data_IF_376869912668
#
_entry.id   IF_376869912668
#
_cell.length_a   1.000
_cell.length_b   1.000
_cell.length_c   1.000
_cell.angle_alpha   90.00
_cell.angle_beta   90.00
_cell.angle_gamma   90.00
#
_symmetry.space_group_name_H-M   'P 1'
#
loop_
_entity.id
_entity.type
_entity.pdbx_description
1 polymer ?
#
# COMPACT_ATOMS: atom_id res chain seq x y z
N UNK A 1 -33.39 2.88 -27.26
CA UNK A 1 -32.26 1.93 -27.00
C UNK A 1 -31.53 1.45 -25.68
N UNK A 2 -32.39 0.05 -25.63
CA UNK A 2 -32.59 -0.18 -24.62
C UNK A 2 -31.31 -0.62 -23.17
N UNK A 3 -31.83 0.03 -21.81
CA UNK A 3 -31.10 0.50 -21.04
C UNK A 3 -30.43 -1.04 -20.60
N UNK A 4 -30.97 -2.50 -21.08
CA UNK A 4 -30.20 -3.61 -20.88
C UNK A 4 -29.09 -3.86 -21.40
N UNK A 5 -28.99 -3.29 -22.79
CA UNK A 5 -27.73 -3.40 -24.00
C UNK A 5 -26.48 -2.45 -23.49
N UNK A 6 -27.19 -1.29 -22.45
CA UNK A 6 -25.29 -0.62 -21.41
C UNK A 6 -25.51 -1.15 -20.89
N UNK A 7 -25.81 -1.67 -19.90
CA UNK A 7 -25.76 -2.62 -18.97
C UNK A 7 -24.71 -3.84 -19.09
N UNK A 8 -24.95 -4.35 -20.33
CA UNK A 8 -24.02 -5.09 -20.71
C UNK A 8 -22.92 -4.80 -21.34
N UNK A 9 -22.91 -3.70 -21.89
CA UNK A 9 -21.88 -3.46 -22.30
C UNK A 9 -20.83 -2.26 -21.60
N UNK A 10 -21.06 -2.22 -20.16
CA UNK A 10 -20.52 -1.85 -19.14
C UNK A 10 -20.00 -2.79 -18.57
N UNK A 11 -20.81 -3.87 -18.43
CA UNK A 11 -20.14 -5.05 -17.38
C UNK A 11 -18.94 -5.95 -17.92
N UNK A 12 -18.84 -5.86 -19.99
CA UNK A 12 -18.15 -6.17 -20.60
C UNK A 12 -16.87 -5.62 -20.51
N UNK A 13 -17.04 -4.18 -20.88
CA UNK A 13 -15.99 -3.56 -20.57
C UNK A 13 -15.25 -3.15 -19.28
N UNK A 14 -16.24 -3.18 -17.84
CA UNK A 14 -15.85 -2.95 -16.96
C UNK A 14 -16.74 -4.14 -15.94
N UNK A 15 -15.88 -5.89 -15.88
CA UNK A 15 -16.58 -6.72 -14.82
C UNK A 15 -16.10 -6.13 -13.23
N UNK A 16 -17.15 -6.41 -12.76
CA UNK A 16 -17.56 -6.09 -11.01
C UNK A 16 -16.15 -5.84 -10.26
N UNK A 17 -14.95 -6.66 -10.70
CA UNK A 17 -14.22 -6.85 -10.04
C UNK A 17 -13.05 -5.60 -9.87
N UNK A 18 -12.03 -5.46 -8.80
CA UNK A 18 -10.85 -4.48 -8.88
C UNK A 18 -10.14 -3.85 -10.46
N UNK A 19 -10.46 -2.88 -10.76
CA UNK A 19 -9.34 -2.33 -12.04
C UNK A 19 -8.06 -1.74 -10.86
N UNK A 20 -7.33 -2.45 -10.75
CA UNK A 20 -5.97 -1.73 -9.81
C UNK A 20 -5.74 -1.24 -11.72
N UNK A 21 -5.71 0.00 -12.19
CA UNK A 21 -4.76 0.91 -12.25
C UNK A 21 -3.97 1.17 -11.72
N UNK A 22 -2.56 0.63 -11.71
CA UNK A 22 -1.78 0.78 -10.46
C UNK A 22 -0.69 0.86 -11.04
N UNK A 23 0.49 1.24 -10.17
CA UNK A 23 2.15 1.37 -10.02
C UNK A 23 2.57 0.59 -9.07
N UNK A 24 3.46 -0.50 -9.63
CA UNK A 24 4.41 -0.80 -8.21
C UNK A 24 5.66 -0.88 -8.27
N UNK A 25 6.16 -0.67 -7.23
CA UNK A 25 7.84 -0.87 -7.18
C UNK A 25 8.35 -1.97 -6.14
N UNK A 26 9.58 -2.23 -6.26
CA UNK A 26 9.98 -2.82 -5.13
C UNK A 26 11.58 -2.23 -4.64
N UNK A 27 11.59 -1.74 -3.51
CA UNK A 27 13.24 -1.06 -3.24
C UNK A 27 13.98 -2.06 -2.57
N UNK A 28 15.41 -2.18 -2.33
CA UNK A 28 16.32 -2.63 -1.83
C UNK A 28 16.42 -1.56 -0.48
N UNK A 29 16.60 -1.29 0.70
CA UNK A 29 17.95 -0.73 1.45
C UNK A 29 19.31 -1.80 1.80
N UNK A 30 19.91 -1.89 1.13
CA UNK A 30 21.18 -2.92 1.31
C UNK A 30 21.76 -2.62 2.62
N UNK A 31 21.95 -1.65 2.83
CA UNK A 31 22.51 -1.45 4.10
C UNK A 31 21.78 -1.56 5.67
N UNK A 32 20.56 -1.67 4.86
CA UNK A 32 19.22 -1.74 6.04
C UNK A 32 18.47 -3.27 6.30
N UNK A 33 19.36 -3.84 5.53
CA UNK A 33 18.51 -5.27 5.31
C UNK A 33 16.81 -5.51 5.09
N UNK A 34 16.35 -4.23 4.67
CA UNK A 34 15.15 -4.21 4.38
C UNK A 34 14.99 -3.83 3.20
N UNK A 35 13.16 -4.67 2.67
CA UNK A 35 12.66 -4.70 1.47
C UNK A 35 11.63 -3.72 1.98
N UNK A 36 11.33 -2.56 0.59
CA UNK A 36 10.01 -2.20 0.83
C UNK A 36 9.52 -2.15 -0.79
N UNK A 37 8.29 -2.82 -0.77
CA UNK A 37 7.09 -2.75 -1.98
C UNK A 37 5.86 -1.85 -1.87
N UNK A 38 6.32 -0.53 -2.71
CA UNK A 38 5.27 0.21 -2.76
C UNK A 38 3.97 0.14 -4.55
N UNK A 39 2.81 0.06 -3.74
CA UNK A 39 2.06 0.00 -4.87
C UNK A 39 1.71 1.33 -4.72
N UNK A 40 1.03 1.87 -5.98
CA UNK A 40 0.39 3.14 -5.60
C UNK A 40 -1.28 2.74 -6.74
N UNK A 41 -2.48 2.81 -6.22
CA UNK A 41 -3.67 2.11 -7.18
C UNK A 41 -4.97 2.91 -7.35
N UNK A 42 -5.55 2.93 -7.91
CA UNK A 42 -6.89 3.08 -8.05
C UNK A 42 -7.86 2.16 -7.76
N UNK A 43 -8.43 2.31 -6.95
CA UNK A 43 -9.93 1.47 -6.24
C UNK A 43 -10.99 1.96 -6.87
N UNK A 44 -11.47 1.36 -8.17
CA UNK A 44 -13.28 1.65 -8.62
C UNK A 44 -14.20 1.41 -7.62
N UNK A 45 -14.07 0.62 -6.69
CA UNK A 45 -15.11 0.28 -5.83
C UNK A 45 -14.26 -0.72 -4.51
N UNK A 46 -14.23 0.31 -3.16
CA UNK A 46 -13.63 -0.83 -2.46
C UNK A 46 -14.54 -1.50 -1.69
N UNK A 47 -13.91 -2.49 -1.24
CA UNK A 47 -14.89 -3.83 -0.45
C UNK A 47 -15.11 -3.08 0.90
N UNK A 48 -14.48 -2.25 1.51
CA UNK A 48 -14.78 -1.89 3.05
C UNK A 48 -15.48 -0.51 3.09
N UNK A 49 -15.55 0.14 2.20
CA UNK A 49 -15.54 1.81 2.33
C UNK A 49 -16.57 1.88 1.16
N UNK A 50 -16.93 1.79 0.49
CA UNK A 50 -17.55 1.08 -0.89
C UNK A 50 -17.55 3.00 -1.46
N UNK A 51 -16.41 2.65 -2.63
CA UNK A 51 -16.42 4.05 -3.39
C UNK A 51 -15.54 4.01 -3.88
N UNK A 52 -14.76 5.13 -5.18
CA UNK A 52 -13.79 5.06 -5.96
C UNK A 52 -12.47 4.94 -4.69
N UNK A 53 -11.27 5.26 -5.20
CA UNK A 53 -10.30 5.61 -4.02
C UNK A 53 -8.84 5.43 -4.82
N UNK A 54 -8.27 6.11 -4.38
CA UNK A 54 -6.74 6.53 -5.07
C UNK A 54 -5.81 5.68 -3.22
N UNK A 55 -5.65 4.46 -4.07
CA UNK A 55 -4.73 3.79 -2.87
C UNK A 55 -2.90 3.89 -2.89
N UNK A 56 -2.29 3.89 -1.54
CA UNK A 56 -1.32 3.63 -1.25
C UNK A 56 -0.76 2.56 -0.30
N UNK A 57 -0.11 1.94 -1.05
CA UNK A 57 0.22 0.33 -0.19
C UNK A 57 1.36 0.21 0.30
N UNK A 58 2.04 -0.09 1.24
CA UNK A 58 3.50 -0.10 1.49
C UNK A 58 3.56 -1.44 2.12
N UNK A 59 4.20 -2.06 1.92
CA UNK A 59 4.62 -3.73 2.63
C UNK A 59 6.16 -3.28 2.69
N UNK A 60 6.76 -3.86 3.99
CA UNK A 60 8.36 -3.60 4.70
C UNK A 60 8.38 -5.32 4.89
N UNK A 61 9.14 -5.61 4.57
CA UNK A 61 10.13 -6.66 5.04
C UNK A 61 11.25 -7.24 5.83
N UNK A 62 11.45 -7.97 6.08
CA UNK A 62 13.36 -7.71 6.59
C UNK A 62 13.77 -8.51 5.31
N UNK A 63 14.63 -8.69 4.95
CA UNK A 63 15.58 -9.60 3.75
C UNK A 63 15.44 -10.84 4.02
N UNK A 64 15.13 -11.82 5.54
CA UNK A 64 15.41 -13.11 6.17
C UNK A 64 13.74 -13.36 5.75
N UNK A 65 13.43 -12.48 5.74
CA UNK A 65 11.64 -12.42 5.44
C UNK A 65 10.66 -13.01 7.14
N UNK A 66 11.24 -12.95 8.04
CA UNK A 66 11.19 -13.48 9.38
C UNK A 66 10.22 -11.97 10.14
N UNK A 67 10.47 -10.29 9.48
CA UNK A 67 10.04 -9.33 10.00
C UNK A 67 8.91 -8.58 8.62
N UNK A 68 7.59 -8.31 8.98
CA UNK A 68 6.53 -8.14 8.06
C UNK A 68 5.69 -6.90 8.45
N UNK A 69 5.67 -5.72 7.99
CA UNK A 69 4.59 -4.96 7.71
C UNK A 69 3.81 -4.37 6.45
N UNK A 70 2.80 -4.92 6.54
CA UNK A 70 1.54 -4.05 5.32
C UNK A 70 0.77 -3.42 5.81
N UNK A 71 0.96 -1.71 5.28
CA UNK A 71 -0.20 -0.48 5.77
C UNK A 71 -0.56 -0.13 4.03
N UNK A 72 -1.65 0.11 4.20
CA UNK A 72 -2.08 0.88 3.00
C UNK A 72 -3.01 1.78 3.13
N UNK A 73 -2.98 3.51 2.77
CA UNK A 73 -3.68 4.78 3.11
C UNK A 73 -4.63 4.74 1.88
N UNK A 74 -5.90 4.62 2.08
CA UNK A 74 -6.42 5.35 0.77
C UNK A 74 -7.24 6.56 1.11
N UNK A 75 -7.38 7.30 -0.06
CA UNK A 75 -8.21 9.05 0.11
C UNK A 75 -9.19 8.63 -1.12
N UNK A 76 -10.34 9.13 -0.12
CA UNK A 76 -11.82 9.36 -1.31
C UNK A 76 -11.30 10.31 -2.06
N UNK A 77 -12.09 10.50 -3.39
CA UNK A 77 -11.98 11.05 -4.57
C UNK A 77 -12.16 12.47 -4.17
N UNK A 78 -13.47 12.88 -3.24
CA UNK A 78 -13.80 14.16 -2.57
C UNK A 78 -12.42 14.68 -1.92
N UNK A 79 -11.20 14.09 -1.35
CA UNK A 79 -10.23 14.55 -0.63
C UNK A 79 -10.28 14.36 0.97
N UNK A 80 -11.49 14.45 1.34
CA UNK A 80 -11.59 14.94 2.49
C UNK A 80 -11.95 13.69 3.68
N UNK A 81 -11.31 12.43 2.98
CA UNK A 81 -11.38 11.47 4.39
C UNK A 81 -10.36 9.99 3.83
N UNK A 82 -9.50 10.32 4.66
CA UNK A 82 -8.35 9.20 4.62
C UNK A 82 -8.87 8.05 5.40
N UNK A 83 -8.34 6.19 4.69
CA UNK A 83 -8.51 5.28 5.51
C UNK A 83 -7.30 4.47 5.43
N UNK A 84 -7.06 4.12 6.35
CA UNK A 84 -6.41 2.85 7.00
C UNK A 84 -6.37 1.26 7.02
N UNK A 85 -5.21 0.98 6.54
CA UNK A 85 -5.81 -0.79 6.45
C UNK A 85 -4.52 -1.23 6.76
N UNK A 86 -4.37 -2.97 7.68
CA UNK A 86 -3.17 -3.43 8.04
C UNK A 86 -3.77 -4.82 7.34
N UNK A 87 -2.40 -5.73 6.61
CA UNK A 87 -2.04 -6.58 5.78
C UNK A 87 -2.07 -7.34 6.99
N UNK A 88 -3.12 -8.47 7.92
CA UNK A 88 -3.05 -9.48 7.86
C UNK A 88 -3.67 -10.73 7.36
N UNK A 89 -2.84 -12.16 7.51
CA UNK A 89 -3.40 -13.23 7.36
C UNK A 89 -4.37 -13.15 5.75
N UNK A 90 -3.15 -12.42 4.56
CA UNK A 90 -3.48 -12.39 3.02
C UNK A 90 -4.30 -11.63 2.57
N UNK A 91 -5.12 -10.68 3.77
CA UNK A 91 -6.24 -9.95 3.81
C UNK A 91 -5.73 -8.51 3.97
N UNK A 92 -6.57 -7.19 3.49
CA UNK A 92 -6.21 -5.81 4.45
C UNK A 92 -7.74 -6.18 5.11
N UNK A 93 -8.23 -5.39 6.39
CA UNK A 93 -8.64 -4.72 7.07
C UNK A 93 -8.36 -3.56 7.42
N UNK A 94 -9.83 -2.68 7.46
CA UNK A 94 -9.25 -1.31 7.74
C UNK A 94 -9.09 -1.00 9.46
N UNK A 95 -8.66 0.24 9.97
CA UNK A 95 -7.60 0.01 10.77
C UNK A 95 -8.09 1.45 11.31
N UNK A 96 -7.98 2.17 12.98
CA UNK A 96 -7.88 3.56 12.63
C UNK A 96 -6.63 4.17 11.89
N UNK A 97 -6.86 5.10 12.43
CA UNK A 97 -5.47 5.93 12.07
C UNK A 97 -4.26 5.73 13.19
N UNK A 98 -4.52 5.93 14.57
CA UNK A 98 -4.06 5.51 15.93
C UNK A 98 -3.57 3.98 15.56
N UNK A 99 -4.39 2.91 15.61
CA UNK A 99 -3.78 1.90 15.04
C UNK A 99 -2.61 1.80 13.81
N UNK A 100 -2.67 2.18 12.72
CA UNK A 100 -1.51 2.75 11.79
C UNK A 100 -0.19 3.30 12.08
N UNK A 101 -0.80 4.15 13.15
CA UNK A 101 0.66 4.65 13.76
C UNK A 101 1.19 3.91 14.52
N UNK A 102 0.77 2.80 15.47
CA UNK A 102 1.03 2.24 16.44
C UNK A 102 1.68 0.99 15.62
N UNK A 103 1.61 0.33 15.14
CA UNK A 103 1.87 -0.76 14.25
C UNK A 103 3.20 -0.26 13.77
N UNK A 104 3.05 0.68 13.02
CA UNK A 104 4.62 1.27 12.35
C UNK A 104 5.50 1.20 13.39
N UNK A 105 5.31 2.39 14.09
CA UNK A 105 6.06 2.03 15.60
C UNK A 105 6.97 0.90 16.08
N UNK A 106 6.01 -0.01 16.29
CA UNK A 106 6.03 -1.37 16.60
C UNK A 106 7.16 -2.00 15.83
N UNK A 107 6.66 -1.79 14.82
CA UNK A 107 7.34 -2.52 13.53
C UNK A 107 9.10 -2.16 13.43
N UNK A 108 9.12 -0.88 13.70
CA UNK A 108 9.95 0.13 14.03
C UNK A 108 10.91 -0.29 14.69
N UNK A 109 10.63 -0.34 15.96
CA UNK A 109 10.84 -0.96 17.50
C UNK A 109 11.64 -2.11 17.30
N UNK A 110 10.65 -2.98 17.01
CA UNK A 110 11.26 -4.46 16.79
C UNK A 110 12.02 -4.76 15.89
N UNK A 111 11.97 -4.07 14.59
CA UNK A 111 12.80 -4.10 13.48
C UNK A 111 14.77 -3.55 14.31
N UNK A 112 14.24 -2.58 14.96
CA UNK A 112 15.75 -2.14 15.56
C UNK A 112 15.98 -2.81 16.60
N UNK A 113 15.73 -3.52 17.56
CA UNK A 113 15.75 -4.86 18.56
C UNK A 113 16.47 -5.99 18.07
N UNK A 114 15.61 -6.17 16.71
CA UNK A 114 16.75 -7.70 16.17
C UNK A 114 17.58 -7.60 15.93
N UNK A 115 17.81 -6.63 14.85
CA UNK A 115 19.08 -6.44 13.91
C UNK A 115 19.79 -5.16 14.30
N UNK A 116 19.83 -4.09 15.01
CA UNK A 116 20.59 -3.93 15.64
C UNK A 116 20.63 -2.28 14.49
N UNK A 117 19.60 -2.28 13.53
CA UNK A 117 19.67 -1.11 12.45
C UNK A 117 18.41 -0.89 12.70
N UNK A 118 18.44 1.17 13.02
CA UNK A 118 18.23 2.23 12.81
C UNK A 118 17.26 2.36 11.30
N UNK A 119 16.05 1.91 11.57
CA UNK A 119 15.54 2.14 9.86
C UNK A 119 13.98 3.95 10.30
N UNK A 120 14.51 4.71 10.90
CA UNK A 120 13.57 5.81 10.89
C UNK A 120 14.36 6.72 11.06
N UNK A 121 14.07 8.12 10.46
CA UNK A 121 15.08 9.10 10.67
C UNK A 121 15.18 10.07 9.16
N UNK A 122 15.49 11.17 9.03
CA UNK A 122 16.15 11.66 7.79
C UNK A 122 16.56 10.99 7.13
N UNK A 123 17.54 10.26 7.38
CA UNK A 123 18.91 9.40 6.58
C UNK A 123 18.35 8.26 5.51
N UNK A 124 17.10 7.88 6.65
CA UNK A 124 16.99 7.21 6.01
C UNK A 124 15.17 7.30 5.28
N UNK A 125 14.84 8.82 5.25
CA UNK A 125 13.49 9.02 4.79
C UNK A 125 14.07 9.77 3.00
N UNK A 126 15.35 10.09 3.05
CA UNK A 126 15.99 10.52 2.18
C UNK A 126 16.27 9.33 1.12
N UNK A 127 17.09 8.43 1.51
CA UNK A 127 17.02 7.07 0.75
C UNK A 127 15.93 6.41 0.00
N UNK A 128 14.86 5.87 1.03
CA UNK A 128 13.83 5.64 0.55
C UNK A 128 12.87 6.41 -0.26
N UNK A 129 13.02 7.68 -0.69
CA UNK A 129 12.73 9.07 -1.88
C UNK A 129 13.59 8.90 -2.62
N UNK A 130 14.69 8.41 -2.73
CA UNK A 130 16.21 8.50 -4.07
C UNK A 130 15.84 7.00 -4.11
N UNK A 131 15.44 6.25 -3.73
CA UNK A 131 15.04 4.76 -4.35
C UNK A 131 14.04 4.75 -5.00
N UNK A 132 12.74 5.58 -4.59
CA UNK A 132 11.48 5.24 -5.22
C UNK A 132 11.59 6.65 -6.43
N UNK A 133 12.44 7.32 -6.57
CA UNK A 133 12.65 8.01 -7.49
C UNK A 133 13.22 7.51 -8.62
N UNK A 134 14.55 6.58 -8.39
CA UNK A 134 14.91 5.89 -9.04
C UNK A 134 14.28 4.42 -9.39
N UNK A 135 13.62 4.11 -8.85
CA UNK A 135 12.41 2.48 -9.06
C UNK A 135 12.06 2.52 -10.71
N UNK A 136 12.34 1.20 -10.82
CA UNK A 136 11.72 1.23 -12.40
C UNK A 136 10.03 0.36 -11.68
N UNK A 137 8.90 1.66 -12.21
CA UNK A 137 7.86 1.50 -12.11
C UNK A 137 7.25 0.31 -12.88
N UNK A 138 6.61 -0.49 -12.10
CA UNK A 138 5.51 -1.39 -13.33
C UNK A 138 3.92 -1.46 -13.31
N UNK A 139 3.40 -1.27 -14.55
CA UNK A 139 2.22 -0.55 -14.51
C UNK A 139 1.46 -1.96 -15.12
N UNK A 140 0.21 -1.62 -14.68
CA UNK A 140 -1.03 -3.05 -14.69
C UNK A 140 -2.58 -2.38 -14.79
#
# INVERSE_FOLDING_TARGET
MNSKRRNVMRQILFPRDIFLVGKRTICKLDKKGLLINIELYFEKSDLFFHGQFIGERVIMASEDKTMFLGISKIISPEGYKTHYREYEDGKFKAISEESAEKIIRTFEKEFQEKYEIIITGEETDELICQKIDSAKWQYF
#
